data_IF_917372700777
#
_entry.id   IF_917372700777
#
_cell.length_a   1.000
_cell.length_b   1.000
_cell.length_c   1.000
_cell.angle_alpha   90.00
_cell.angle_beta   90.00
_cell.angle_gamma   90.00
#
_symmetry.space_group_name_H-M   'P 1'
#
loop_
_entity.id
_entity.type
_entity.pdbx_description
1 polymer ?
#
# COMPACT_ATOMS: atom_id res chain seq x y z
N UNK A 1 -17.52 75.77 -10.97
CA UNK A 1 -17.92 76.70 -9.70
C UNK A 1 -19.05 77.55 -10.74
N UNK A 2 -20.46 78.12 -10.28
CA UNK A 2 -20.98 78.59 -11.29
C UNK A 2 -21.72 78.42 -12.74
N UNK A 3 -20.70 78.28 -13.79
CA UNK A 3 -21.90 78.00 -15.34
C UNK A 3 -20.82 77.80 -16.34
N UNK A 4 -21.40 77.25 -17.25
CA UNK A 4 -20.62 76.25 -17.91
C UNK A 4 -20.91 77.37 -19.24
N UNK A 5 -19.77 78.35 -19.21
CA UNK A 5 -19.33 79.79 -20.38
C UNK A 5 -18.21 78.95 -21.07
N UNK A 6 -17.38 79.31 -22.00
CA UNK A 6 -16.62 79.12 -23.16
C UNK A 6 -15.49 79.20 -22.40
N UNK A 7 -15.35 79.43 -21.24
CA UNK A 7 -13.91 79.56 -20.36
C UNK A 7 -14.03 78.26 -19.67
N UNK A 8 -14.93 77.83 -19.41
CA UNK A 8 -15.38 76.71 -18.41
C UNK A 8 -15.51 75.38 -18.88
N UNK A 9 -15.33 75.27 -20.69
CA UNK A 9 -15.59 74.38 -21.65
C UNK A 9 -13.68 74.40 -21.95
N UNK A 10 -13.28 75.05 -22.52
CA UNK A 10 -11.78 75.35 -22.43
C UNK A 10 -10.91 74.49 -21.17
N UNK A 11 -11.34 75.06 -19.55
CA UNK A 11 -10.73 74.52 -18.89
C UNK A 11 -10.84 73.29 -18.81
N UNK A 12 -11.99 72.40 -19.69
CA UNK A 12 -12.01 71.07 -19.71
C UNK A 12 -11.32 70.76 -21.06
N UNK A 13 -10.03 71.27 -21.71
CA UNK A 13 -8.92 70.98 -21.91
C UNK A 13 -8.19 69.99 -21.80
N UNK A 14 -8.39 69.22 -20.46
CA UNK A 14 -7.61 68.01 -19.98
C UNK A 14 -8.53 67.08 -21.04
N UNK A 15 -9.81 67.01 -21.28
CA UNK A 15 -10.52 65.79 -22.13
C UNK A 15 -10.54 66.15 -24.08
N UNK A 16 -9.55 67.34 -24.16
CA UNK A 16 -8.64 67.21 -25.74
C UNK A 16 -7.81 66.67 -25.86
N UNK A 17 -6.69 66.65 -24.22
CA UNK A 17 -5.54 66.14 -24.51
C UNK A 17 -5.51 64.93 -23.88
N UNK A 18 -6.84 64.21 -23.55
CA UNK A 18 -6.80 62.79 -23.37
C UNK A 18 -6.09 61.98 -24.47
N UNK A 19 -6.54 61.99 -25.27
CA UNK A 19 -5.57 61.03 -26.79
C UNK A 19 -4.51 61.55 -26.71
N UNK A 20 -3.76 62.33 -26.44
CA UNK A 20 -2.42 62.46 -26.23
C UNK A 20 -1.65 61.56 -25.02
N UNK A 21 -2.68 61.41 -24.00
CA UNK A 21 -2.16 60.77 -22.85
C UNK A 21 -2.59 59.30 -22.77
N UNK A 22 -3.12 58.74 -23.70
CA UNK A 22 -4.05 57.44 -23.38
C UNK A 22 -4.42 56.96 -24.56
N UNK A 23 -3.66 55.64 -25.31
CA UNK A 23 -4.02 54.53 -26.01
C UNK A 23 -5.06 53.83 -25.94
N UNK A 24 -5.88 53.45 -26.51
CA UNK A 24 -7.11 52.23 -27.12
C UNK A 24 -6.34 51.21 -26.94
N UNK A 25 -5.66 50.84 -28.19
CA UNK A 25 -5.22 49.85 -29.00
C UNK A 25 -3.69 49.98 -29.41
N UNK A 26 -2.82 49.17 -29.14
CA UNK A 26 -1.52 50.15 -29.89
C UNK A 26 -1.52 48.87 -32.03
N UNK A 27 -1.97 49.44 -32.56
CA UNK A 27 -1.52 49.10 -34.10
C UNK A 27 -2.18 50.56 -35.07
N UNK A 28 -1.47 50.36 -36.37
CA UNK A 28 -2.12 51.01 -37.12
C UNK A 28 -3.34 50.39 -38.53
N UNK A 29 -4.40 51.25 -37.50
CA UNK A 29 -5.15 51.61 -38.20
C UNK A 29 -5.86 52.85 -38.25
N UNK A 30 -6.66 53.28 -39.36
CA UNK A 30 -6.68 54.75 -39.58
C UNK A 30 -7.34 55.60 -38.40
N UNK A 31 -6.92 56.91 -38.05
CA UNK A 31 -6.93 57.66 -37.45
C UNK A 31 -8.94 57.70 -37.46
N UNK A 32 -9.42 57.60 -38.07
CA UNK A 32 -10.85 58.19 -38.54
C UNK A 32 -12.15 56.56 -37.59
N UNK A 33 -11.15 55.65 -37.83
CA UNK A 33 -11.76 54.42 -36.90
C UNK A 33 -12.00 54.29 -35.12
N UNK A 34 -11.31 55.63 -34.53
CA UNK A 34 -11.34 55.84 -33.33
C UNK A 34 -11.94 56.23 -32.09
N UNK A 35 -12.85 56.40 -32.66
CA UNK A 35 -14.37 57.37 -31.87
C UNK A 35 -15.10 56.08 -30.63
N UNK A 36 -15.37 55.48 -31.32
CA UNK A 36 -16.09 54.30 -31.06
C UNK A 36 -15.83 53.24 -29.91
N UNK A 37 -14.08 52.92 -30.39
CA UNK A 37 -13.33 52.40 -29.17
C UNK A 37 -13.08 53.34 -28.23
N UNK A 38 -12.85 54.45 -27.95
CA UNK A 38 -12.75 55.29 -26.73
C UNK A 38 -14.26 54.90 -26.23
N UNK A 39 -14.91 55.26 -26.84
CA UNK A 39 -16.51 55.00 -25.95
C UNK A 39 -16.68 53.83 -25.30
N UNK A 40 -16.28 52.58 -25.69
CA UNK A 40 -16.24 51.78 -24.84
C UNK A 40 -15.64 51.64 -23.67
N UNK A 41 -14.38 52.24 -23.13
CA UNK A 41 -13.80 52.38 -22.52
C UNK A 41 -14.12 53.60 -20.69
N UNK A 42 -14.30 54.70 -21.93
CA UNK A 42 -14.55 55.34 -20.96
C UNK A 42 -16.04 55.91 -20.35
N UNK A 43 -15.90 56.25 -19.12
CA UNK A 43 -17.05 55.78 -17.76
C UNK A 43 -18.59 56.94 -18.40
N UNK A 44 -19.45 56.85 -18.13
CA UNK A 44 -20.54 58.17 -18.27
C UNK A 44 -19.96 59.15 -17.07
N UNK A 45 -20.03 60.28 -18.32
CA UNK A 45 -19.94 61.64 -17.59
C UNK A 45 -20.63 62.74 -16.66
N UNK A 46 -20.50 62.92 -15.94
CA UNK A 46 -21.37 63.56 -14.83
C UNK A 46 -20.86 65.27 -14.55
N UNK A 47 -21.55 65.88 -14.90
CA UNK A 47 -20.89 67.85 -14.81
C UNK A 47 -21.65 67.62 -13.75
N UNK A 48 -20.89 68.23 -12.48
CA UNK A 48 -21.64 68.83 -11.36
C UNK A 48 -21.50 70.39 -11.44
N UNK A 49 -22.26 71.24 -11.46
CA UNK A 49 -22.38 72.78 -11.54
C UNK A 49 -22.47 72.93 -10.38
N UNK A 50 -21.95 73.46 -9.28
CA UNK A 50 -21.80 73.71 -8.21
C UNK A 50 -21.80 75.38 -8.48
N UNK A 51 -22.11 75.91 -7.01
CA UNK A 51 -22.84 77.46 -7.08
C UNK A 51 -23.95 78.08 -7.96
N UNK A 52 -24.94 77.49 -8.65
CA UNK A 52 -25.48 77.96 -9.55
C UNK A 52 -26.51 79.03 -9.43
N UNK A 53 -25.95 80.11 -10.34
CA UNK A 53 -26.97 81.06 -9.93
C UNK A 53 -27.79 81.33 -10.94
N UNK A 54 -28.00 80.63 -12.42
CA UNK A 54 -28.83 81.03 -13.23
C UNK A 54 -30.07 80.23 -13.20
N UNK A 55 -31.26 81.00 -13.85
CA UNK A 55 -33.01 80.30 -13.81
C UNK A 55 -32.29 79.31 -15.20
N UNK A 56 -32.74 78.35 -15.24
CA UNK A 56 -33.02 76.85 -15.58
C UNK A 56 -34.15 77.09 -16.95
N UNK A 57 -33.93 78.51 -17.43
CA UNK A 57 -34.65 79.40 -18.59
C UNK A 57 -34.10 79.09 -19.91
N UNK A 58 -34.58 78.77 -21.16
CA UNK A 58 -34.05 79.38 -22.44
C UNK A 58 -35.22 79.34 -23.13
N UNK A 59 -34.99 80.29 -24.29
CA UNK A 59 -36.06 80.85 -25.05
C UNK A 59 -37.71 81.05 -24.20
N UNK A 60 -37.48 81.73 -22.90
CA UNK A 60 -38.76 81.83 -22.56
C UNK A 60 -39.31 80.21 -21.85
N UNK A 61 -38.34 79.16 -21.91
CA UNK A 61 -39.51 77.49 -21.80
C UNK A 61 -38.09 77.24 -20.31
N UNK A 62 -38.51 76.85 -19.36
CA UNK A 62 -37.64 75.82 -18.47
C UNK A 62 -37.41 75.05 -19.18
N UNK A 63 -35.84 74.63 -18.50
CA UNK A 63 -35.54 73.97 -19.00
C UNK A 63 -34.68 73.03 -18.09
N UNK A 64 -34.38 71.73 -18.20
CA UNK A 64 -33.57 70.31 -17.24
C UNK A 64 -32.08 70.73 -17.71
N UNK A 65 -31.67 70.39 -16.33
CA UNK A 65 -30.17 70.49 -16.13
C UNK A 65 -29.55 69.99 -17.25
N UNK A 66 -29.90 68.50 -17.88
CA UNK A 66 -29.35 68.23 -19.14
C UNK A 66 -29.31 68.91 -20.00
N UNK A 67 -30.60 69.69 -20.27
CA UNK A 67 -31.02 70.42 -21.61
C UNK A 67 -29.64 71.37 -21.23
N UNK A 68 -29.68 72.28 -20.60
CA UNK A 68 -28.75 73.17 -20.06
C UNK A 68 -27.43 72.69 -20.88
N UNK A 69 -26.84 71.64 -20.12
CA UNK A 69 -25.44 70.97 -20.17
C UNK A 69 -25.66 70.62 -22.35
N UNK A 70 -26.48 70.32 -22.47
CA UNK A 70 -26.37 70.31 -24.30
C UNK A 70 -26.28 71.27 -24.88
N UNK A 71 -27.06 72.50 -24.50
CA UNK A 71 -27.16 73.64 -24.66
C UNK A 71 -25.74 74.64 -24.74
N UNK A 72 -25.01 74.40 -23.63
CA UNK A 72 -23.54 74.92 -23.51
C UNK A 72 -22.83 74.16 -24.27
N UNK A 73 -22.63 73.22 -24.81
CA UNK A 73 -21.63 72.56 -25.76
C UNK A 73 -22.21 72.25 -26.92
N UNK A 74 -23.05 73.32 -27.61
CA UNK A 74 -23.37 73.62 -28.76
C UNK A 74 -22.13 73.99 -29.28
N UNK A 75 -21.61 73.70 -30.69
CA UNK A 75 -20.73 74.34 -31.31
C UNK A 75 -20.99 75.83 -32.00
N UNK A 76 -20.33 76.80 -31.73
CA UNK A 76 -20.48 77.78 -31.67
C UNK A 76 -19.88 78.39 -33.34
N UNK A 77 -20.76 79.63 -34.22
CA UNK A 77 -20.01 79.57 -35.57
C UNK A 77 -18.83 80.69 -35.21
N UNK A 78 -18.18 80.35 -36.06
CA UNK A 78 -16.75 81.39 -35.94
C UNK A 78 -15.86 80.73 -36.20
N UNK A 79 -14.70 81.53 -36.70
CA UNK A 79 -13.27 81.05 -37.04
C UNK A 79 -11.79 81.49 -35.85
N UNK A 80 -12.24 82.28 -34.92
CA UNK A 80 -11.68 82.47 -34.20
C UNK A 80 -10.50 81.16 -33.07
N UNK A 81 -9.73 81.08 -32.86
CA UNK A 81 -8.75 80.29 -31.77
C UNK A 81 -9.58 80.54 -30.71
N UNK A 82 -10.21 81.33 -29.87
CA UNK A 82 -11.01 80.63 -28.73
C UNK A 82 -11.99 79.98 -28.98
N UNK A 83 -13.06 80.07 -30.11
CA UNK A 83 -14.15 79.39 -30.97
C UNK A 83 -13.69 77.99 -31.45
N UNK A 84 -12.47 77.61 -31.90
CA UNK A 84 -11.96 76.27 -32.24
C UNK A 84 -11.52 76.02 -31.03
N UNK A 85 -11.36 76.31 -30.19
CA UNK A 85 -10.80 75.25 -28.97
C UNK A 85 -11.87 75.32 -28.33
N UNK A 86 -13.16 76.30 -27.76
CA UNK A 86 -14.34 76.06 -27.08
C UNK A 86 -14.74 74.53 -28.62
N UNK A 87 -14.86 74.45 -29.47
CA UNK A 87 -15.80 73.52 -30.25
C UNK A 87 -14.98 71.99 -30.11
N UNK A 88 -13.66 72.13 -29.95
CA UNK A 88 -12.88 71.21 -30.08
C UNK A 88 -12.85 70.49 -28.88
N UNK A 89 -13.34 71.00 -27.45
CA UNK A 89 -13.49 71.00 -26.19
C UNK A 89 -14.74 70.23 -26.23
N UNK A 90 -15.97 70.62 -26.88
CA UNK A 90 -17.10 70.27 -27.04
C UNK A 90 -17.21 69.09 -27.87
N UNK A 91 -16.58 68.55 -29.02
CA UNK A 91 -16.74 67.81 -29.82
C UNK A 91 -15.83 66.48 -28.89
N UNK A 92 -15.52 66.84 -28.48
CA UNK A 92 -14.24 65.58 -27.70
C UNK A 92 -15.29 65.26 -26.44
N UNK A 93 -15.89 66.29 -25.70
CA UNK A 93 -17.21 65.82 -24.61
C UNK A 93 -18.29 64.96 -25.29
N UNK A 94 -18.27 65.34 -26.45
CA UNK A 94 -19.44 64.27 -27.04
C UNK A 94 -19.55 63.24 -27.68
N UNK A 95 -18.11 62.59 -28.19
CA UNK A 95 -17.35 61.60 -28.95
C UNK A 95 -17.09 61.03 -27.64
N UNK A 96 -15.97 61.27 -26.90
CA UNK A 96 -15.85 60.38 -26.19
C UNK A 96 -16.91 59.55 -24.60
N UNK A 97 -17.85 60.69 -24.42
CA UNK A 97 -18.86 60.52 -23.71
C UNK A 97 -19.93 60.42 -24.01
N UNK A 98 -21.01 59.46 -24.79
CA UNK A 98 -22.17 59.38 -25.04
C UNK A 98 -22.95 59.52 -24.21
N UNK A 99 -22.83 58.82 -22.36
CA UNK A 99 -23.56 58.81 -22.17
C UNK A 99 -23.75 60.10 -21.33
N UNK A 100 -23.88 61.10 -20.94
CA UNK A 100 -23.82 62.35 -19.97
C UNK A 100 -24.85 62.60 -19.06
N UNK A 101 -24.49 63.34 -18.14
CA UNK A 101 -25.90 63.79 -17.01
C UNK A 101 -25.15 65.11 -16.56
N UNK A 102 -26.27 66.36 -16.29
CA UNK A 102 -25.72 67.79 -15.39
C UNK A 102 -26.77 67.39 -14.21
N UNK A 103 -25.88 67.83 -13.15
CA UNK A 103 -26.39 68.38 -11.90
C UNK A 103 -26.62 69.39 -11.71
N UNK A 104 -27.03 70.35 -11.45
CA UNK A 104 -27.02 72.04 -11.05
C UNK A 104 -27.22 72.23 -9.60
N UNK A 105 -25.99 72.60 -8.71
CA UNK A 105 -26.42 72.38 -6.89
C UNK A 105 -26.41 74.05 -6.80
N UNK A 106 -26.88 74.63 -6.01
CA UNK A 106 -27.38 75.75 -5.30
C UNK A 106 -26.04 75.92 -4.16
N UNK A 107 -26.19 77.21 -3.93
CA UNK A 107 -24.93 77.58 -2.43
C UNK A 107 -25.81 76.77 -1.25
N UNK A 108 -24.56 75.66 -0.65
CA UNK A 108 -25.08 75.35 0.30
C UNK A 108 -25.24 76.11 1.55
N UNK A 109 -24.28 77.45 1.62
CA UNK A 109 -25.09 78.36 2.75
C UNK A 109 -24.69 79.77 2.14
N UNK A 110 -24.80 80.45 3.19
CA UNK A 110 -23.94 81.59 3.01
C UNK A 110 -22.59 82.14 2.80
N UNK A 111 -22.06 83.46 1.88
CA UNK A 111 -20.38 83.28 2.68
C UNK A 111 -19.61 83.29 3.82
N UNK A 112 -20.28 83.48 4.81
CA UNK A 112 -19.78 83.26 6.16
C UNK A 112 -19.72 82.49 6.57
N UNK A 113 -20.78 81.60 6.18
CA UNK A 113 -20.66 79.92 6.76
C UNK A 113 -19.46 78.77 6.29
N UNK A 114 -19.30 79.43 4.57
CA UNK A 114 -18.36 78.18 4.16
C UNK A 114 -17.22 77.71 4.59
N UNK A 115 -16.90 78.78 5.40
CA UNK A 115 -15.62 78.54 6.26
C UNK A 115 -15.62 77.01 6.96
N UNK A 116 -16.82 77.15 7.59
CA UNK A 116 -17.27 75.99 8.58
C UNK A 116 -17.73 74.94 7.93
N UNK A 117 -18.12 74.86 6.83
CA UNK A 117 -18.92 74.05 5.84
C UNK A 117 -19.45 72.22 6.86
N UNK A 118 -18.00 71.96 7.11
CA UNK A 118 -17.64 70.29 7.32
C UNK A 118 -17.97 70.20 8.55
N UNK A 119 -18.42 71.55 10.02
CA UNK A 119 -19.36 71.55 10.94
C UNK A 119 -20.69 71.66 10.89
N UNK A 120 -21.08 72.07 9.68
CA UNK A 120 -22.87 72.38 9.81
C UNK A 120 -23.25 71.25 9.60
N UNK A 121 -24.77 70.85 10.09
CA UNK A 121 -25.74 69.87 9.97
C UNK A 121 -26.10 70.34 8.71
N UNK A 122 -26.90 69.39 8.50
CA UNK A 122 -28.13 69.23 6.97
C UNK A 122 -29.24 70.20 7.07
N UNK A 123 -29.59 70.59 8.34
CA UNK A 123 -30.67 71.50 8.56
C UNK A 123 -29.85 73.07 8.83
N UNK A 124 -29.05 73.32 8.67
CA UNK A 124 -28.05 74.38 8.18
C UNK A 124 -27.58 74.59 7.50
N UNK A 125 -27.94 73.87 5.92
CA UNK A 125 -27.66 74.29 4.48
C UNK A 125 -29.04 74.52 4.29
N UNK A 126 -28.62 75.19 2.92
CA UNK A 126 -30.04 75.48 2.28
C UNK A 126 -30.94 74.00 1.56
N UNK A 127 -32.13 74.55 2.06
CA UNK A 127 -33.26 72.99 1.67
C UNK A 127 -33.32 72.68 0.10
N UNK A 128 -32.91 73.43 -1.03
CA UNK A 128 -32.98 73.30 -2.04
C UNK A 128 -30.92 72.42 -2.72
N UNK A 129 -30.31 72.90 -2.25
CA UNK A 129 -29.07 72.25 -2.10
C UNK A 129 -29.12 71.12 -1.54
N UNK A 130 -29.75 70.24 -0.74
CA UNK A 130 -29.87 69.10 0.09
C UNK A 130 -31.27 68.67 -0.86
N UNK A 131 -31.85 69.05 -1.38
CA UNK A 131 -32.66 68.30 -2.01
C UNK A 131 -31.71 67.86 -3.65
N UNK A 132 -30.91 68.80 -3.88
CA UNK A 132 -30.21 68.79 -5.23
C UNK A 132 -29.00 67.39 -5.22
N UNK A 133 -28.41 67.84 -4.08
CA UNK A 133 -27.03 66.88 -3.71
C UNK A 133 -27.64 65.10 -3.26
N UNK A 134 -28.88 65.14 -2.71
CA UNK A 134 -29.85 64.11 -2.30
C UNK A 134 -30.07 62.99 -3.61
N UNK A 135 -30.93 64.14 -4.43
CA UNK A 135 -30.82 63.34 -6.03
C UNK A 135 -29.95 63.41 -6.86
N UNK A 136 -28.40 64.05 -6.50
CA UNK A 136 -27.45 63.65 -7.11
C UNK A 136 -26.84 62.26 -6.88
N UNK A 137 -26.87 62.33 -5.49
CA UNK A 137 -26.27 60.79 -4.98
C UNK A 137 -26.92 59.66 -5.17
N UNK A 138 -28.24 60.02 -5.27
CA UNK A 138 -29.40 58.88 -5.47
C UNK A 138 -29.31 58.23 -7.29
N UNK A 139 -28.89 59.87 -8.33
CA UNK A 139 -28.32 58.99 -9.56
C UNK A 139 -27.41 58.15 -9.52
N UNK A 140 -25.99 58.61 -8.75
CA UNK A 140 -24.82 58.07 -8.75
C UNK A 140 -24.84 56.36 -8.33
N UNK A 141 -25.84 56.43 -7.03
CA UNK A 141 -26.08 54.90 -6.67
C UNK A 141 -26.79 54.14 -7.50
N UNK A 142 -28.26 54.51 -7.96
CA UNK A 142 -28.68 53.71 -9.19
C UNK A 142 -28.30 54.00 -10.51
N UNK A 143 -27.67 54.40 -11.01
CA UNK A 143 -26.79 54.44 -12.69
C UNK A 143 -25.51 54.20 -12.39
N UNK A 144 -24.54 54.07 -11.75
CA UNK A 144 -23.57 53.71 -11.64
C UNK A 144 -23.16 52.44 -12.27
N UNK A 145 -22.67 51.92 -13.47
CA UNK A 145 -22.24 50.67 -13.91
C UNK A 145 -21.21 50.45 -13.22
N UNK A 146 -21.12 48.92 -13.16
CA UNK A 146 -19.46 47.87 -12.73
C UNK A 146 -18.50 48.59 -13.47
N UNK A 147 -17.22 48.91 -12.70
CA UNK A 147 -16.02 49.05 -13.82
C UNK A 147 -15.87 47.32 -14.73
N UNK A 148 -16.32 48.11 -15.97
CA UNK A 148 -15.86 47.07 -16.79
C UNK A 148 -14.62 47.00 -17.47
N UNK A 149 -13.85 45.73 -17.89
CA UNK A 149 -12.78 45.74 -19.42
C UNK A 149 -13.85 45.16 -20.60
N UNK A 150 -12.80 45.13 -21.60
CA UNK A 150 -13.02 44.06 -22.70
C UNK A 150 -14.19 43.21 -22.86
N UNK A 151 -15.27 43.14 -23.57
CA UNK A 151 -16.35 42.34 -23.42
C UNK A 151 -17.30 42.57 -22.25
N UNK A 152 -17.21 43.60 -21.37
CA UNK A 152 -18.02 43.72 -20.07
C UNK A 152 -18.00 42.65 -19.10
N UNK A 153 -16.16 41.91 -19.03
CA UNK A 153 -15.82 41.82 -18.08
C UNK A 153 -15.70 42.58 -16.57
N UNK A 154 -15.94 42.64 -15.51
CA UNK A 154 -16.10 43.22 -14.31
C UNK A 154 -14.51 43.41 -13.89
N UNK A 155 -14.21 44.32 -13.70
CA UNK A 155 -13.00 44.91 -12.84
C UNK A 155 -13.05 44.50 -10.85
N UNK A 156 -12.55 43.50 -10.65
CA UNK A 156 -12.47 43.41 -9.33
C UNK A 156 -11.34 44.24 -8.57
N UNK A 157 -11.23 44.09 -7.61
CA UNK A 157 -10.06 45.32 -6.29
C UNK A 157 -8.93 44.35 -6.67
N UNK A 158 -8.41 43.29 -6.95
CA UNK A 158 -7.48 42.75 -7.57
C UNK A 158 -6.82 43.27 -8.63
N UNK A 159 -7.52 43.09 -9.73
CA UNK A 159 -7.53 43.87 -11.04
C UNK A 159 -7.31 44.81 -10.90
N UNK A 160 -8.13 45.91 -10.60
CA UNK A 160 -7.75 47.27 -10.17
C UNK A 160 -6.32 47.70 -10.18
N UNK A 161 -5.99 46.78 -8.42
CA UNK A 161 -4.83 47.20 -8.39
C UNK A 161 -3.31 46.73 -9.23
N UNK A 162 -3.60 45.84 -10.47
CA UNK A 162 -2.79 45.63 -11.01
C UNK A 162 -3.15 46.15 -12.15
N UNK A 163 -3.81 46.89 -12.61
CA UNK A 163 -3.88 48.09 -13.80
C UNK A 163 -3.64 48.92 -13.45
N UNK A 164 -3.99 49.85 -12.34
CA UNK A 164 -3.49 50.94 -11.52
C UNK A 164 -1.69 50.88 -11.27
N UNK A 165 -1.12 49.71 -10.71
CA UNK A 165 0.10 49.73 -11.12
C UNK A 165 0.89 49.70 -12.38
N UNK A 166 -0.22 49.15 -13.08
CA UNK A 166 0.52 48.89 -14.74
C UNK A 166 0.12 50.34 -15.51
N UNK A 167 -0.29 51.03 -15.68
CA UNK A 167 -0.83 52.64 -15.96
C UNK A 167 0.44 53.34 -14.87
N UNK A 168 0.89 53.68 -13.57
CA UNK A 168 1.73 54.20 -12.93
C UNK A 168 3.18 54.15 -13.48
N UNK A 169 3.16 52.76 -13.77
CA UNK A 169 4.46 52.22 -14.32
C UNK A 169 4.96 52.52 -15.91
N UNK A 170 3.75 52.72 -16.72
CA UNK A 170 3.75 53.26 -18.25
C UNK A 170 4.23 54.58 -17.86
N UNK A 171 3.65 55.78 -17.08
CA UNK A 171 3.61 56.95 -16.49
C UNK A 171 4.66 57.21 -16.58
N UNK A 172 5.38 56.71 -15.43
CA UNK A 172 6.87 56.83 -14.80
C UNK A 172 8.05 56.91 -16.10
N UNK A 173 8.03 55.26 -17.00
CA UNK A 173 8.55 55.21 -17.72
C UNK A 173 8.45 55.67 -19.07
N UNK A 174 8.23 57.01 -19.05
CA UNK A 174 7.50 57.98 -20.30
C UNK A 174 6.65 57.45 -21.45
N UNK A 175 6.13 55.80 -21.04
CA UNK A 175 5.15 55.31 -21.97
C UNK A 175 4.04 55.89 -22.02
N UNK A 176 3.14 56.02 -23.46
CA UNK A 176 1.39 56.55 -23.28
C UNK A 176 0.65 55.08 -22.58
N UNK A 177 -0.52 55.47 -21.63
CA UNK A 177 -1.16 54.15 -21.24
C UNK A 177 -1.62 53.31 -22.30
N UNK A 178 -1.74 52.21 -22.40
CA UNK A 178 -2.50 51.56 -23.10
C UNK A 178 -3.39 50.73 -22.84
N UNK A 179 -4.95 51.06 -22.82
CA UNK A 179 -5.95 50.58 -22.02
C UNK A 179 -6.27 48.98 -22.34
N UNK A 180 -5.86 48.52 -23.61
CA UNK A 180 -6.22 47.25 -23.88
C UNK A 180 -4.92 46.29 -23.57
N UNK A 181 -3.53 46.50 -23.72
CA UNK A 181 -2.61 46.10 -23.71
C UNK A 181 -2.20 45.95 -22.35
N UNK A 182 -2.55 46.85 -21.15
CA UNK A 182 -2.64 46.41 -20.01
C UNK A 182 -3.40 45.47 -19.51
N UNK A 183 -4.99 45.63 -19.87
CA UNK A 183 -6.04 44.23 -19.36
C UNK A 183 -5.13 42.83 -20.07
N UNK A 184 -4.74 42.77 -21.51
CA UNK A 184 -4.18 41.73 -21.88
C UNK A 184 -2.68 41.03 -21.21
N UNK A 185 -2.15 42.11 -20.78
CA UNK A 185 -0.85 41.75 -19.52
C UNK A 185 -1.07 41.41 -18.70
N UNK A 186 -1.87 42.26 -17.83
CA UNK A 186 -2.21 41.45 -16.46
C UNK A 186 -3.13 40.06 -16.68
N UNK A 187 -4.25 40.22 -17.74
CA UNK A 187 -4.48 38.66 -18.04
C UNK A 187 -3.47 37.59 -18.06
N UNK A 188 -2.26 37.78 -18.88
CA UNK A 188 -1.56 36.89 -19.25
C UNK A 188 -1.29 36.25 -17.66
N UNK A 189 -0.52 36.86 -16.91
CA UNK A 189 0.45 36.62 -16.34
C UNK A 189 -0.64 36.44 -15.05
N UNK A 190 -1.56 36.84 -14.71
CA UNK A 190 -3.06 36.29 -13.52
C UNK A 190 -3.77 34.78 -13.72
N UNK A 191 -4.07 34.86 -15.35
CA UNK A 191 -4.20 33.33 -15.62
C UNK A 191 -3.38 32.44 -15.82
N UNK A 192 -2.26 32.62 -16.12
CA UNK A 192 -1.15 31.36 -16.26
C UNK A 192 -0.34 31.60 -14.77
N UNK A 193 -0.66 32.20 -13.50
CA UNK A 193 -0.27 31.90 -12.09
C UNK A 193 -1.77 31.37 -11.69
N UNK A 194 -3.22 31.24 -12.16
CA UNK A 194 -4.22 30.82 -11.42
C UNK A 194 -4.15 29.40 -11.99
N UNK A 195 -3.88 29.07 -13.55
CA UNK A 195 -3.39 27.67 -13.64
C UNK A 195 -2.55 27.15 -12.73
N UNK A 196 -1.64 27.50 -12.73
CA UNK A 196 -0.67 26.61 -11.42
C UNK A 196 -1.17 26.83 -10.76
N UNK A 197 -1.45 27.34 -9.85
CA UNK A 197 -2.37 27.71 -8.41
C UNK A 197 -3.25 26.05 -8.39
N UNK A 198 -4.22 26.57 -9.29
CA UNK A 198 -5.09 25.39 -9.09
C UNK A 198 -4.80 24.23 -9.64
N UNK A 199 -3.66 23.79 -10.88
CA UNK A 199 -3.37 22.51 -11.15
C UNK A 199 -2.79 21.99 -9.51
N UNK A 200 -1.91 22.68 -8.85
CA UNK A 200 -1.23 22.50 -7.38
C UNK A 200 -2.48 22.17 -6.56
N UNK A 201 -3.42 23.03 -6.65
CA UNK A 201 -4.43 22.50 -5.57
C UNK A 201 -5.27 21.14 -6.06
N UNK A 202 -5.46 21.05 -7.16
CA UNK A 202 -5.77 20.09 -7.76
C UNK A 202 -4.44 18.47 -7.36
N UNK A 203 -3.27 18.77 -7.72
CA UNK A 203 -2.92 17.38 -7.00
C UNK A 203 -2.75 16.83 -5.67
N UNK A 204 -2.24 18.17 -4.76
CA UNK A 204 -2.96 18.10 -3.42
C UNK A 204 -4.25 17.34 -2.88
N UNK A 205 -4.99 17.90 -3.36
CA UNK A 205 -6.73 17.14 -2.78
C UNK A 205 -6.62 16.33 -3.53
N UNK A 206 -5.94 15.49 -4.97
CA UNK A 206 -5.82 14.43 -5.06
C UNK A 206 -5.08 13.12 -4.49
N UNK A 207 -3.97 13.63 -3.78
CA UNK A 207 -3.11 13.09 -3.63
C UNK A 207 -3.87 12.55 -1.79
N UNK A 208 -4.26 13.65 -1.29
CA UNK A 208 -5.11 13.19 0.04
C UNK A 208 -6.43 12.54 -0.27
N UNK A 209 -7.58 12.14 -0.96
CA UNK A 209 -8.67 11.74 -1.01
C UNK A 209 -8.28 10.35 -1.93
N UNK A 210 -7.28 10.14 -2.50
CA UNK A 210 -6.77 9.30 -3.64
C UNK A 210 -5.42 8.34 -3.35
N UNK A 211 -5.14 8.41 -1.87
CA UNK A 211 -4.01 7.72 -1.00
C UNK A 211 -4.16 6.03 -2.24
N UNK A 212 -2.82 5.80 -2.86
CA UNK A 212 -2.63 4.32 -3.71
C UNK A 212 -1.46 4.29 -2.81
N UNK A 213 -1.38 3.41 -1.82
CA UNK A 213 -0.55 2.41 -0.89
C UNK A 213 -0.50 1.13 -0.81
N UNK A 214 0.35 0.57 -0.65
CA UNK A 214 0.05 -1.17 -0.69
C UNK A 214 -0.21 -1.41 0.92
N UNK A 215 -0.79 -0.71 1.64
CA UNK A 215 -1.33 -0.59 2.61
C UNK A 215 -2.96 -0.49 2.77
N UNK A 216 -3.69 0.79 1.75
CA UNK A 216 -4.29 0.88 1.02
C UNK A 216 -5.31 -0.12 -0.23
N UNK A 217 -4.00 -0.40 -0.74
CA UNK A 217 -4.35 -1.43 -2.07
C UNK A 217 -4.58 -0.22 -2.96
N UNK A 218 -5.16 -0.77 -4.36
CA UNK A 218 -6.36 -0.40 -5.59
C UNK A 218 -7.49 0.15 -4.81
N UNK A 219 -8.17 1.33 -4.76
CA UNK A 219 -8.97 1.44 -4.89
C UNK A 219 -10.10 1.77 -6.13
N UNK A 220 -11.38 1.38 -6.15
CA UNK A 220 -11.90 0.96 -7.62
C UNK A 220 -12.20 2.10 -8.79
N UNK A 221 -12.34 1.72 -9.68
CA UNK A 221 -12.21 2.83 -10.36
C UNK A 221 -13.61 3.96 -10.67
N UNK A 222 -14.72 3.59 -10.22
CA UNK A 222 -16.00 4.63 -9.62
C UNK A 222 -15.43 5.62 -8.51
N UNK A 223 -14.72 5.37 -7.49
CA UNK A 223 -14.43 5.78 -6.41
C UNK A 223 -13.56 6.61 -6.64
N UNK A 224 -12.36 6.60 -7.35
CA UNK A 224 -11.33 7.00 -8.18
C UNK A 224 -11.79 8.08 -8.71
N UNK A 225 -12.52 8.24 -9.92
CA UNK A 225 -13.42 8.84 -10.94
C UNK A 225 -14.57 9.69 -9.91
N UNK A 226 -15.30 9.38 -8.92
CA UNK A 226 -15.67 10.30 -7.96
C UNK A 226 -14.73 11.60 -7.19
N UNK A 227 -13.62 10.73 -6.77
CA UNK A 227 -12.43 11.79 -6.29
C UNK A 227 -11.95 12.75 -7.34
N UNK A 228 -11.91 12.23 -8.33
CA UNK A 228 -11.50 12.67 -9.19
C UNK A 228 -12.27 14.27 -9.88
N UNK A 229 -13.91 13.83 -9.98
CA UNK A 229 -14.37 14.70 -9.86
C UNK A 229 -14.95 16.03 -9.22
N UNK A 230 -15.00 15.60 -7.87
CA UNK A 230 -15.08 16.91 -6.45
C UNK A 230 -14.00 17.66 -6.78
N UNK A 231 -12.06 16.73 -6.81
CA UNK A 231 -11.02 17.81 -7.05
C UNK A 231 -11.21 19.12 -8.53
N UNK A 232 -11.65 18.21 -9.55
CA UNK A 232 -11.63 19.05 -11.12
C UNK A 232 -12.60 20.50 -10.28
N UNK A 233 -13.59 20.07 -9.33
CA UNK A 233 -14.56 21.24 -9.56
C UNK A 233 -14.60 22.14 -9.05
N UNK A 234 -13.59 21.35 -7.58
CA UNK A 234 -12.81 22.71 -6.79
C UNK A 234 -11.65 23.47 -7.43
N UNK A 235 -10.44 23.04 -8.02
CA UNK A 235 -9.39 23.54 -9.08
C UNK A 235 -10.23 24.37 -10.11
N UNK A 236 -11.14 24.01 -10.61
CA UNK A 236 -12.32 25.04 -11.55
C UNK A 236 -13.06 26.67 -10.63
N UNK A 237 -13.25 26.02 -9.94
CA UNK A 237 -14.09 27.13 -8.83
C UNK A 237 -13.13 28.07 -8.47
N UNK A 238 -11.65 27.35 -8.01
CA UNK A 238 -10.53 28.12 -7.90
C UNK A 238 -9.89 28.94 -8.54
N UNK A 239 -9.57 28.68 -10.03
CA UNK A 239 -9.75 28.95 -11.34
C UNK A 239 -10.11 30.51 -11.70
N UNK A 240 -11.83 30.10 -11.85
CA UNK A 240 -12.94 31.30 -12.21
C UNK A 240 -12.37 31.98 -11.17
N UNK A 241 -12.20 32.19 -9.88
CA UNK A 241 -12.11 33.14 -8.74
C UNK A 241 -10.73 33.96 -9.07
N UNK A 242 -10.31 33.31 -9.43
CA UNK A 242 -8.81 33.90 -9.52
C UNK A 242 -8.30 34.46 -11.44
N UNK A 243 -8.58 33.91 -12.05
CA UNK A 243 -8.24 34.50 -13.33
C UNK A 243 -9.71 35.42 -14.03
N UNK A 244 -9.31 36.01 -15.13
CA UNK A 244 -10.14 37.04 -15.67
C UNK A 244 -9.71 37.20 -17.19
N UNK A 245 -10.89 37.77 -17.94
CA UNK A 245 -10.60 37.93 -19.62
C UNK A 245 -9.40 36.86 -20.30
N UNK A 246 -9.83 35.52 -20.32
CA UNK A 246 -9.31 34.44 -20.37
C UNK A 246 -10.16 33.74 -21.89
N UNK A 247 -9.87 35.09 -23.21
CA UNK A 247 -10.26 34.71 -24.16
C UNK A 247 -9.96 33.19 -24.88
N UNK A 248 -11.38 33.10 -25.60
CA UNK A 248 -11.69 31.34 -25.88
C UNK A 248 -11.50 30.59 -24.92
N UNK A 249 -11.15 30.29 -23.72
CA UNK A 249 -10.95 29.50 -22.78
C UNK A 249 -9.51 28.87 -22.68
N UNK A 250 -8.81 30.02 -23.53
CA UNK A 250 -7.22 29.42 -23.56
C UNK A 250 -6.75 28.64 -21.89
N UNK A 251 -6.42 29.51 -21.42
CA UNK A 251 -5.36 28.69 -19.81
C UNK A 251 -6.90 27.85 -19.05
N UNK A 252 -8.00 28.26 -19.09
CA UNK A 252 -9.33 26.90 -18.70
C UNK A 252 -9.10 25.45 -19.62
N UNK A 253 -8.34 25.53 -20.96
CA UNK A 253 -8.45 24.54 -21.72
C UNK A 253 -6.74 23.61 -20.86
N UNK A 254 -5.80 24.62 -20.78
CA UNK A 254 -5.00 24.34 -20.73
C UNK A 254 -4.38 23.68 -19.38
N UNK A 255 -5.67 24.07 -18.61
CA UNK A 255 -5.67 23.80 -16.64
C UNK A 255 -6.59 22.38 -16.77
N UNK A 256 -7.41 22.26 -17.65
CA UNK A 256 -8.13 20.91 -17.66
C UNK A 256 -6.96 20.08 -18.42
N UNK A 257 -6.54 19.98 -19.69
CA UNK A 257 -5.49 18.85 -20.27
C UNK A 257 -4.22 18.70 -19.11
N UNK A 258 -3.53 19.69 -18.29
CA UNK A 258 -2.75 19.16 -17.62
C UNK A 258 -3.54 18.44 -16.06
N UNK A 259 -4.93 18.52 -15.61
CA UNK A 259 -5.68 17.85 -14.43
C UNK A 259 -5.75 16.10 -15.61
N UNK A 260 -5.98 16.17 -16.20
CA UNK A 260 -6.72 14.93 -17.70
C UNK A 260 -5.06 14.33 -17.26
N UNK A 261 -4.26 14.92 -17.61
CA UNK A 261 -2.57 13.84 -17.60
C UNK A 261 -3.03 13.49 -16.15
N UNK A 262 -2.74 14.27 -15.33
CA UNK A 262 -2.30 13.82 -13.79
C UNK A 262 -3.32 12.60 -13.49
N UNK A 263 -4.67 13.00 -13.85
CA UNK A 263 -5.68 11.80 -13.41
C UNK A 263 -5.02 10.28 -14.69
N UNK A 264 -5.05 10.25 -15.32
CA UNK A 264 -4.40 9.11 -16.46
C UNK A 264 -3.08 8.86 -15.42
N UNK A 265 -2.22 9.45 -15.01
CA UNK A 265 -0.99 9.01 -14.46
C UNK A 265 -1.62 8.36 -12.87
N UNK A 266 -2.63 9.03 -12.52
CA UNK A 266 -3.02 8.12 -11.23
C UNK A 266 -3.81 6.80 -11.76
N UNK A 267 -4.61 6.65 -12.66
CA UNK A 267 -5.67 5.36 -12.80
C UNK A 267 -4.29 4.44 -13.24
N UNK A 268 -3.29 5.13 -14.38
CA UNK A 268 -2.55 4.34 -14.55
C UNK A 268 -1.66 3.10 -12.97
N UNK A 269 -1.28 4.43 -12.28
CA UNK A 269 -0.74 3.43 -10.64
C UNK A 269 -1.86 2.70 -10.08
N UNK A 270 -3.23 3.27 -9.98
CA UNK A 270 -4.07 2.27 -9.43
C UNK A 270 -4.27 1.02 -10.43
N UNK A 271 -4.46 0.78 -11.71
CA UNK A 271 -4.38 -0.60 -12.20
C UNK A 271 -3.15 -1.10 -12.10
N UNK A 272 -2.03 -0.82 -12.29
CA UNK A 272 -0.46 -1.50 -12.08
C UNK A 272 -0.80 -2.14 -10.24
N UNK A 273 -1.25 -1.40 -9.09
CA UNK A 273 -1.18 -1.96 -7.95
C UNK A 273 -2.44 -3.12 -7.80
N UNK A 274 -3.51 -3.05 -8.25
CA UNK A 274 -4.59 -4.05 -8.62
C UNK A 274 -4.29 -5.22 -9.21
N UNK A 275 -3.18 -4.77 -10.57
CA UNK A 275 -2.86 -5.63 -11.71
C UNK A 275 -1.81 -6.96 -10.36
N UNK A 276 -1.17 -6.31 -9.56
CA UNK A 276 -0.21 -6.74 -9.09
C UNK A 276 -0.36 -7.65 -8.11
N UNK A 277 -1.46 -6.99 -7.25
CA UNK A 277 -2.30 -7.96 -6.04
C UNK A 277 -3.09 -9.07 -6.45
N UNK A 278 -3.38 -9.02 -7.73
CA UNK A 278 -4.27 -9.88 -8.23
C UNK A 278 -3.23 -11.13 -8.61
N UNK A 279 -2.41 -10.49 -9.36
CA UNK A 279 -1.21 -11.69 -9.88
C UNK A 279 -0.44 -12.82 -8.72
N UNK A 280 -0.14 -12.07 -7.55
CA UNK A 280 0.07 -12.08 -6.56
C UNK A 280 -0.75 -13.21 -5.61
N UNK A 281 -1.93 -12.84 -5.87
CA UNK A 281 -2.87 -13.63 -4.89
C UNK A 281 -2.98 -15.10 -6.03
N UNK A 282 -3.14 -14.54 -7.04
CA UNK A 282 -3.47 -15.71 -8.14
C UNK A 282 -1.83 -16.96 -8.04
N UNK A 283 -0.90 -16.55 -8.32
CA UNK A 283 0.33 -17.34 -7.99
C UNK A 283 0.51 -18.29 -6.70
N UNK A 284 0.26 -17.26 -5.61
CA UNK A 284 -0.34 -17.89 -4.43
C UNK A 284 -0.85 -18.99 -4.11
N UNK A 285 -1.98 -18.59 -4.51
CA UNK A 285 -3.49 -19.54 -4.33
C UNK A 285 -3.27 -21.23 -5.13
N UNK A 286 -2.13 -20.87 -6.08
CA UNK A 286 -1.78 -22.18 -7.36
C UNK A 286 -0.80 -23.36 -6.39
N UNK A 287 -0.31 -22.66 -5.47
CA UNK A 287 0.30 -23.70 -4.80
C UNK A 287 -0.70 -24.53 -3.84
N UNK A 288 -0.30 -25.90 -3.54
CA UNK A 288 -1.05 -26.79 -2.86
C UNK A 288 0.01 -26.68 -1.13
N UNK A 289 -0.60 -25.95 -0.37
CA UNK A 289 -0.15 -25.36 0.67
C UNK A 289 -0.04 -27.13 1.52
N UNK A 290 -1.14 -27.48 1.16
CA UNK A 290 -1.49 -28.81 2.38
C UNK A 290 -0.45 -29.77 1.92
N UNK A 291 0.02 -29.80 0.81
CA UNK A 291 1.11 -31.32 0.34
C UNK A 291 2.21 -31.12 1.00
N UNK A 292 2.64 -29.98 1.36
CA UNK A 292 4.31 -29.57 2.30
C UNK A 292 3.73 -30.08 3.38
N UNK A 293 2.34 -30.32 4.22
CA UNK A 293 2.61 -30.39 5.51
C UNK A 293 2.97 -31.56 5.97
N UNK A 294 4.17 -32.20 5.64
CA UNK A 294 4.39 -33.08 5.87
C UNK A 294 6.43 -33.45 6.42
N UNK A 295 6.09 -34.21 6.89
CA UNK A 295 7.81 -34.52 7.72
C UNK A 295 8.75 -34.36 6.32
N UNK A 296 9.73 -33.30 6.06
CA UNK A 296 10.34 -32.82 5.24
C UNK A 296 9.92 -31.88 4.27
N UNK A 297 8.78 -31.78 3.76
CA UNK A 297 7.92 -30.86 3.17
C UNK A 297 8.48 -29.55 3.19
N UNK A 298 8.66 -28.58 4.34
CA UNK A 298 9.15 -27.12 3.77
C UNK A 298 10.33 -27.05 3.41
N UNK A 299 11.55 -27.49 2.51
CA UNK A 299 12.55 -27.09 2.05
C UNK A 299 11.70 -26.97 0.88
N UNK A 300 11.08 -28.18 0.49
CA UNK A 300 10.50 -27.81 -0.96
C UNK A 300 9.76 -27.05 -1.10
N UNK A 301 8.75 -26.74 0.03
CA UNK A 301 7.90 -25.53 -0.05
C UNK A 301 7.84 -24.38 -0.42
N UNK A 302 9.62 -24.10 0.81
CA UNK A 302 10.36 -22.79 0.43
C UNK A 302 10.88 -22.38 -1.18
N UNK A 303 11.94 -23.41 -1.95
CA UNK A 303 11.93 -23.66 -3.52
C UNK A 303 10.54 -22.98 -4.29
N UNK A 304 8.92 -23.71 -3.92
CA UNK A 304 7.97 -23.07 -5.02
C UNK A 304 7.99 -21.45 -4.75
N UNK A 305 8.02 -21.28 -3.13
CA UNK A 305 7.57 -19.69 -2.80
C UNK A 305 8.83 -19.01 -3.63
N UNK A 306 9.59 -19.04 -3.63
CA UNK A 306 10.62 -18.39 -4.27
C UNK A 306 10.29 -18.82 -5.82
N UNK A 307 9.77 -19.79 -6.30
CA UNK A 307 9.92 -19.75 -7.71
C UNK A 307 8.52 -18.72 -8.41
N UNK A 308 7.08 -18.43 -7.04
CA UNK A 308 6.65 -17.69 -7.35
C UNK A 308 6.98 -16.31 -7.69
N UNK A 309 7.83 -15.97 -6.56
CA UNK A 309 8.60 -14.81 -6.34
C UNK A 309 9.47 -14.44 -7.83
N UNK A 310 10.40 -15.42 -8.41
CA UNK A 310 10.91 -15.36 -9.55
C UNK A 310 9.91 -14.86 -10.81
N UNK A 311 9.09 -15.64 -10.80
CA UNK A 311 7.51 -15.91 -11.80
C UNK A 311 6.72 -14.29 -11.75
N UNK A 312 6.53 -13.65 -10.05
CA UNK A 312 6.00 -12.41 -10.34
C UNK A 312 6.94 -11.45 -10.83
N UNK A 313 8.31 -11.82 -10.58
CA UNK A 313 9.64 -10.46 -11.26
C UNK A 313 10.01 -10.35 -12.16
N UNK A 314 9.53 -11.90 -13.17
CA UNK A 314 9.48 -12.20 -14.22
C UNK A 314 8.26 -11.41 -15.26
N UNK A 315 7.16 -10.80 -14.65
CA UNK A 315 5.94 -10.78 -15.10
C UNK A 315 5.73 -9.36 -15.80
N UNK A 316 5.77 -8.55 -16.67
CA UNK A 316 6.08 -7.45 -17.42
C UNK A 316 4.79 -6.23 -16.88
N UNK A 317 4.64 -5.20 -17.42
CA UNK A 317 3.42 -4.39 -17.02
C UNK A 317 2.88 -4.30 -14.79
N UNK A 318 4.12 -4.26 -14.63
CA UNK A 318 4.11 -4.10 -12.89
C UNK A 318 3.56 -2.60 -12.04
N UNK A 319 4.66 -2.03 -12.44
CA UNK A 319 4.62 -0.36 -12.51
C UNK A 319 5.52 -0.25 -11.40
N UNK A 320 5.99 0.49 -10.92
CA UNK A 320 7.11 1.17 -10.01
C UNK A 320 6.91 1.06 -8.65
N UNK A 321 5.82 0.25 -8.67
CA UNK A 321 5.58 -0.16 -7.26
C UNK A 321 5.26 -1.35 -6.95
N UNK A 322 5.90 -2.34 -7.85
CA UNK A 322 5.83 -4.06 -7.98
C UNK A 322 6.52 -3.96 -6.88
N UNK A 323 7.74 -4.22 -5.89
CA UNK A 323 8.83 -4.54 -4.94
C UNK A 323 7.80 -4.22 -4.01
N UNK A 324 7.64 -2.53 -3.60
CA UNK A 324 6.59 -2.77 -2.27
C UNK A 324 5.78 -3.75 -2.39
N UNK A 325 4.42 -3.99 -3.13
CA UNK A 325 3.45 -4.32 -3.18
C UNK A 325 4.02 -5.98 -3.01
N UNK A 326 4.96 -6.67 -3.37
CA UNK A 326 5.04 -7.87 -3.30
C UNK A 326 5.94 -8.45 -1.41
N UNK A 327 6.55 -6.97 -1.08
CA UNK A 327 7.00 -6.78 0.27
C UNK A 327 6.24 -7.36 1.27
N UNK A 328 5.07 -6.32 0.88
CA UNK A 328 4.44 -6.15 1.76
C UNK A 328 2.75 -7.02 1.69
N UNK A 329 3.19 -7.98 0.57
CA UNK A 329 2.38 -9.51 0.89
C UNK A 329 2.78 -10.66 0.91
N UNK A 330 4.17 -10.51 1.34
CA UNK A 330 4.99 -10.99 1.77
C UNK A 330 4.81 -11.81 3.11
N UNK A 331 5.13 -10.20 3.99
CA UNK A 331 4.95 -9.85 5.35
C UNK A 331 3.34 -10.29 5.91
N UNK A 332 2.02 -10.50 4.82
CA UNK A 332 0.72 -10.99 5.45
C UNK A 332 1.24 -12.65 4.84
N UNK A 333 1.74 -13.23 4.28
CA UNK A 333 1.96 -14.81 3.97
C UNK A 333 2.75 -15.16 5.03
N UNK A 334 3.32 -14.72 5.82
CA UNK A 334 4.57 -14.52 6.73
C UNK A 334 4.05 -15.84 7.73
N UNK A 335 3.00 -15.44 7.87
CA UNK A 335 2.05 -16.73 9.16
C UNK A 335 1.88 -18.03 8.69
N UNK A 336 1.54 -18.21 7.49
CA UNK A 336 1.35 -19.60 6.60
C UNK A 336 2.51 -20.16 6.35
N UNK A 337 3.37 -19.12 5.98
CA UNK A 337 4.69 -19.50 5.68
C UNK A 337 5.54 -20.86 7.22
N UNK A 338 5.67 -19.71 7.91
CA UNK A 338 5.86 -19.95 9.57
C UNK A 338 4.76 -21.68 9.93
N UNK A 339 3.40 -21.59 9.61
CA UNK A 339 2.79 -22.62 9.95
C UNK A 339 3.10 -23.70 9.26
N UNK A 340 3.24 -23.78 7.85
CA UNK A 340 4.38 -25.30 6.54
C UNK A 340 5.57 -25.36 7.94
N UNK A 341 6.14 -24.41 8.00
CA UNK A 341 7.57 -25.24 8.93
C UNK A 341 7.20 -25.81 10.08
N UNK A 342 6.19 -25.23 10.86
CA UNK A 342 6.27 -25.41 11.94
C UNK A 342 6.12 -26.93 12.23
N UNK A 343 5.11 -27.03 11.47
CA UNK A 343 4.24 -28.68 10.85
C UNK A 343 4.81 -29.43 10.41
N UNK A 344 5.92 -29.29 9.82
CA UNK A 344 6.80 -30.18 9.58
C UNK A 344 8.14 -30.62 10.29
N UNK A 345 8.64 -29.63 11.36
CA UNK A 345 9.39 -30.25 12.16
C UNK A 345 8.87 -31.26 13.29
N UNK A 346 7.43 -30.49 13.53
CA UNK A 346 6.42 -31.63 14.80
C UNK A 346 6.25 -32.96 13.96
N UNK A 347 5.77 -32.41 12.97
CA UNK A 347 5.72 -34.30 11.86
C UNK A 347 6.77 -34.79 12.03
N UNK A 348 7.99 -34.69 11.84
CA UNK A 348 9.81 -34.59 11.74
C UNK A 348 9.97 -35.53 13.00
N UNK A 349 9.54 -35.21 14.11
CA UNK A 349 9.93 -34.96 15.55
C UNK A 349 8.94 -36.28 15.98
N UNK A 350 8.06 -36.24 15.30
CA UNK A 350 6.61 -37.71 15.48
C UNK A 350 7.37 -38.84 14.79
N UNK A 351 7.69 -38.34 13.80
CA UNK A 351 8.03 -39.92 12.99
C UNK A 351 9.83 -40.59 13.65
N UNK A 352 10.37 -39.32 14.30
CA UNK A 352 11.49 -39.97 14.84
C UNK A 352 11.08 -40.61 15.94
N UNK A 353 10.05 -39.97 17.09
CA UNK A 353 10.30 -40.98 18.17
C UNK A 353 9.26 -42.22 17.97
N UNK A 354 8.56 -42.01 16.98
CA UNK A 354 7.83 -43.78 16.29
C UNK A 354 8.92 -44.89 15.87
N UNK A 355 9.67 -43.95 15.01
CA UNK A 355 11.36 -45.31 14.78
C UNK A 355 12.04 -45.59 16.05
N UNK A 356 12.21 -44.71 16.83
CA UNK A 356 12.71 -44.77 17.99
C UNK A 356 11.95 -45.62 19.27
N UNK A 357 10.81 -45.70 19.15
CA UNK A 357 10.00 -46.46 20.10
C UNK A 357 9.77 -47.98 19.75
N UNK A 358 9.85 -47.92 17.91
CA UNK A 358 9.66 -49.61 17.39
C UNK A 358 10.96 -49.73 17.08
N UNK A 359 12.40 -49.34 17.11
CA UNK A 359 13.54 -49.92 17.67
C UNK A 359 13.68 -50.22 18.60
N UNK A 360 13.23 -49.82 19.93
CA UNK A 360 13.12 -50.09 20.94
C UNK A 360 12.21 -51.60 21.60
N UNK A 361 11.33 -51.43 20.72
CA UNK A 361 10.03 -52.88 20.84
C UNK A 361 11.11 -53.74 19.97
N UNK A 362 11.94 -53.59 19.06
CA UNK A 362 12.34 -54.71 17.94
C UNK A 362 13.76 -55.13 19.12
N UNK A 363 14.56 -54.42 19.62
CA UNK A 363 15.61 -54.70 20.39
C UNK A 363 15.19 -55.56 21.56
N UNK A 364 13.94 -55.11 22.21
CA UNK A 364 13.41 -55.89 23.30
C UNK A 364 12.93 -57.09 23.20
N UNK A 365 12.48 -57.26 21.89
CA UNK A 365 11.69 -58.48 21.22
C UNK A 365 13.12 -59.58 21.33
N UNK A 366 13.96 -58.88 20.30
CA UNK A 366 14.91 -59.76 20.04
C UNK A 366 15.83 -59.99 21.47
N UNK A 367 16.36 -59.44 22.39
CA UNK A 367 16.39 -59.73 23.69
C UNK A 367 15.67 -61.00 24.47
N UNK A 368 14.13 -61.00 24.65
CA UNK A 368 13.41 -61.91 24.74
C UNK A 368 13.58 -63.40 24.32
N UNK A 369 13.25 -63.45 22.94
CA UNK A 369 13.59 -64.29 22.14
C UNK A 369 15.04 -65.00 22.27
N UNK A 370 16.31 -64.03 23.06
CA UNK A 370 17.53 -64.71 23.09
C UNK A 370 17.44 -65.32 24.59
N UNK A 371 17.17 -64.31 25.69
CA UNK A 371 16.96 -65.27 26.88
C UNK A 371 16.18 -66.66 26.75
N UNK A 372 15.01 -66.40 25.98
CA UNK A 372 14.52 -67.76 26.06
C UNK A 372 14.80 -68.77 25.11
N UNK A 373 15.83 -68.58 24.17
CA UNK A 373 16.72 -69.72 23.81
C UNK A 373 17.79 -69.66 24.41
N UNK A 374 17.94 -69.07 25.57
CA UNK A 374 18.96 -69.45 26.54
C UNK A 374 18.45 -70.39 27.49
N UNK A 375 17.24 -70.35 28.15
CA UNK A 375 16.78 -70.73 29.19
C UNK A 375 16.31 -72.16 28.69
N UNK A 376 15.96 -72.64 27.02
CA UNK A 376 15.77 -73.55 26.60
C UNK A 376 16.79 -74.60 26.66
N UNK A 377 18.02 -73.54 26.36
CA UNK A 377 19.50 -75.02 26.39
C UNK A 377 19.98 -75.16 27.49
N UNK A 378 20.02 -74.22 28.37
CA UNK A 378 20.13 -74.42 30.17
C UNK A 378 19.36 -75.46 30.54
N UNK A 379 17.86 -75.88 30.18
CA UNK A 379 16.94 -76.87 29.93
C UNK A 379 17.36 -78.17 29.50
N UNK A 380 17.84 -77.95 28.58
CA UNK A 380 18.12 -79.16 27.38
C UNK A 380 19.24 -79.94 28.24
N UNK A 381 20.47 -78.43 28.83
CA UNK A 381 22.01 -79.13 29.13
C UNK A 381 21.79 -79.99 30.70
N UNK A 382 20.54 -79.73 31.60
CA UNK A 382 20.15 -80.44 32.78
C UNK A 382 19.85 -81.39 32.51
N UNK A 383 18.88 -82.00 31.71
CA UNK A 383 18.02 -82.92 31.29
C UNK A 383 19.09 -83.96 30.84
N UNK A 384 20.35 -83.64 30.09
CA UNK A 384 21.48 -84.31 29.74
C UNK A 384 22.25 -84.84 30.83
N UNK A 385 22.72 -83.75 31.67
CA UNK A 385 23.11 -84.33 32.92
C UNK A 385 22.22 -85.17 33.79
N UNK A 386 20.93 -85.15 34.39
CA UNK A 386 20.19 -85.97 34.72
C UNK A 386 20.04 -87.46 34.11
N UNK A 387 20.28 -87.19 32.66
CA UNK A 387 20.13 -88.57 32.16
C UNK A 387 21.97 -89.13 32.27
N UNK A 388 22.37 -88.80 32.87
CA UNK A 388 24.12 -89.28 32.64
C UNK A 388 23.78 -89.29 34.09
N UNK A 389 23.04 -89.22 35.10
CA UNK A 389 23.63 -89.08 36.21
C UNK A 389 22.89 -90.47 36.49
N UNK A 390 21.30 -90.54 35.71
CA UNK A 390 20.73 -91.68 36.04
C UNK A 390 21.44 -93.04 35.28
N UNK A 391 22.56 -92.91 34.18
CA UNK A 391 22.67 -93.54 33.62
C UNK A 391 23.92 -94.51 34.40
N UNK A 392 25.01 -93.50 35.54
CA UNK A 392 25.82 -93.86 36.39
C UNK A 392 25.01 -94.34 37.55
N UNK A 393 24.42 -93.96 37.95
CA UNK A 393 23.10 -94.87 38.77
C UNK A 393 23.07 -96.77 38.44
N UNK A 394 22.52 -96.29 37.43
CA UNK A 394 22.45 -97.84 36.52
C UNK A 394 23.51 -98.73 36.53
N UNK A 395 24.73 -97.80 35.97
CA UNK A 395 25.73 -98.32 35.69
C UNK A 395 26.38 -99.27 36.84
N UNK A 396 26.19 -98.99 38.23
CA UNK A 396 26.21 -98.76 39.88
C UNK A 396 25.48 -100.08 40.24
N UNK A 397 24.50 -99.96 40.21
CA UNK A 397 23.39 -100.86 40.48
C UNK A 397 23.88 -101.86 39.36
N UNK A 398 24.27 -101.85 38.59
CA UNK A 398 24.64 -103.06 37.62
C UNK A 398 25.80 -103.82 38.67
N UNK A 399 26.70 -103.33 38.91
CA UNK A 399 27.77 -103.74 39.47
C UNK A 399 27.65 -103.94 41.04
N UNK A 400 27.17 -103.31 41.43
CA UNK A 400 26.91 -103.68 43.14
C UNK A 400 26.14 -105.60 43.04
N UNK A 401 25.28 -105.73 41.95
CA UNK A 401 24.73 -106.80 41.41
C UNK A 401 25.50 -107.78 41.31
N UNK A 402 26.31 -107.73 40.12
CA UNK A 402 27.47 -109.03 39.65
C UNK A 402 28.67 -108.63 41.52
N UNK A 403 28.47 -107.81 42.15
CA UNK A 403 29.30 -108.55 43.31
C UNK A 403 29.04 -109.16 44.28
N UNK A 404 27.35 -108.74 43.91
CA UNK A 404 26.75 -109.58 45.17
C UNK A 404 26.63 -111.50 44.64
N UNK A 405 26.14 -111.40 42.96
CA UNK A 405 26.12 -112.67 42.30
C UNK A 405 27.74 -113.46 42.57
N UNK A 406 29.11 -112.47 42.52
CA UNK A 406 30.17 -113.02 43.13
C UNK A 406 30.67 -113.76 44.18
N UNK A 407 30.24 -112.62 45.00
CA UNK A 407 30.14 -113.37 46.65
C UNK A 407 29.34 -114.57 46.81
N UNK A 408 28.33 -114.99 46.35
CA UNK A 408 27.63 -116.06 46.71
C UNK A 408 27.79 -116.77 46.00
N UNK A 409 28.86 -116.93 44.58
CA UNK A 409 29.26 -117.74 43.80
C UNK A 409 30.53 -118.20 44.71
N UNK A 410 31.09 -117.70 45.38
CA UNK A 410 32.21 -117.70 45.87
C UNK A 410 32.07 -118.30 47.41
N UNK A 411 30.74 -118.18 48.02
CA UNK A 411 30.27 -118.93 49.13
C UNK A 411 30.06 -120.59 48.74
N UNK A 412 29.25 -120.46 47.77
CA UNK A 412 29.07 -121.36 47.52
C UNK A 412 30.08 -122.62 46.94
N UNK A 413 31.33 -121.92 46.43
CA UNK A 413 32.60 -122.56 46.20
C UNK A 413 33.16 -123.04 47.60
N UNK A 414 32.61 -122.19 48.30
CA UNK A 414 33.78 -122.45 49.86
C UNK A 414 32.56 -123.67 50.57
N UNK A 415 31.44 -123.46 50.74
CA UNK A 415 30.35 -124.93 51.00
C UNK A 415 30.84 -126.11 50.24
N UNK A 416 30.73 -125.92 49.36
CA UNK A 416 31.85 -127.08 47.93
C UNK A 416 32.64 -127.72 48.50
N UNK A 417 33.29 -126.52 49.19
CA UNK A 417 34.80 -127.62 49.55
C UNK A 417 35.30 -127.92 51.05
N UNK A 418 33.83 -127.67 51.54
CA UNK A 418 33.76 -127.60 53.16
C UNK A 418 33.23 -129.63 52.99
N UNK A 419 31.85 -129.57 52.13
CA UNK A 419 31.80 -130.80 52.02
C UNK A 419 32.35 -131.74 51.36
N UNK A 420 33.48 -131.73 50.67
CA UNK A 420 34.63 -132.33 50.34
C UNK A 420 35.59 -132.76 51.32
N UNK A 421 35.81 -131.64 52.49
CA UNK A 421 36.96 -132.26 53.47
C UNK A 421 36.05 -133.39 54.41
N UNK A 422 34.95 -132.69 54.52
CA UNK A 422 33.92 -133.25 55.75
C UNK A 422 33.66 -135.19 55.14
N UNK A 423 33.61 -134.87 53.42
CA UNK A 423 33.92 -136.30 52.99
C UNK A 423 35.16 -136.86 53.28
N UNK A 424 36.17 -136.41 52.68
CA UNK A 424 37.61 -136.84 53.10
C UNK A 424 37.41 -137.75 54.87
N UNK A 425 37.49 -136.66 55.83
CA UNK A 425 37.56 -136.88 57.11
C UNK A 425 36.39 -138.05 57.34
N UNK A 426 35.54 -138.26 56.57
CA UNK A 426 34.74 -139.35 56.99
C UNK A 426 34.97 -140.95 56.66
N UNK A 427 35.54 -140.49 55.10
CA UNK A 427 36.55 -141.65 54.18
C UNK A 427 37.84 -142.17 55.51
N UNK A 428 38.46 -141.30 55.93
CA UNK A 428 39.95 -141.39 56.63
C UNK A 428 39.49 -141.93 57.87
N UNK A 429 38.32 -141.68 58.56
CA UNK A 429 37.90 -142.10 60.02
C UNK A 429 37.37 -144.00 59.38
N UNK A 430 36.66 -144.06 58.86
CA UNK A 430 36.51 -145.65 57.89
C UNK A 430 37.05 -146.29 57.79
N UNK A 431 38.72 -145.64 56.84
CA UNK A 431 39.61 -146.11 57.03
C UNK A 431 40.38 -146.41 58.01
N UNK A 432 40.39 -145.56 59.45
CA UNK A 432 41.37 -146.09 60.66
C UNK A 432 40.12 -147.01 61.46
N UNK A 433 38.98 -147.27 61.30
CA UNK A 433 38.04 -148.44 62.26
C UNK A 433 37.82 -149.74 61.00
N UNK A 434 38.34 -149.90 60.31
CA UNK A 434 38.84 -151.26 59.38
C UNK A 434 40.12 -151.47 59.48
N UNK A 435 41.17 -150.49 60.13
CA UNK A 435 42.43 -150.82 60.66
C UNK A 435 42.79 -151.71 61.95
N UNK A 436 41.67 -151.14 62.72
CA UNK A 436 41.89 -152.12 64.09
C UNK A 436 40.86 -153.53 64.47
N UNK A 437 40.30 -153.92 63.49
CA UNK A 437 40.00 -155.29 62.81
C UNK A 437 40.64 -156.70 62.27
N UNK A 438 41.90 -156.26 61.61
CA UNK A 438 42.45 -157.19 61.13
C UNK A 438 42.25 -158.01 60.14
N UNK A 439 42.32 -157.15 58.90
CA UNK A 439 42.02 -157.71 57.51
C UNK A 439 43.36 -157.37 56.43
N UNK A 440 43.62 -158.08 56.51
CA UNK A 440 44.65 -158.18 54.58
C UNK A 440 44.28 -157.04 53.57
N UNK A 441 44.81 -156.40 52.76
CA UNK A 441 46.91 -155.55 53.01
C UNK A 441 46.44 -155.58 51.50
N UNK A 442 47.79 -154.84 51.41
CA UNK A 442 48.42 -154.28 50.20
C UNK A 442 47.92 -153.07 49.33
N UNK A 443 49.30 -152.51 48.69
CA UNK A 443 48.95 -152.33 47.19
C UNK A 443 49.38 -150.71 47.38
N UNK A 444 50.23 -149.91 46.73
CA UNK A 444 50.61 -149.05 45.76
C UNK A 444 49.66 -148.01 45.06
N UNK A 445 50.07 -146.94 44.74
CA UNK A 445 50.79 -145.94 44.58
C UNK A 445 50.66 -144.98 43.46
N UNK A 446 51.15 -144.06 43.10
CA UNK A 446 51.10 -143.40 41.64
C UNK A 446 50.35 -142.09 42.24
N UNK A 447 51.23 -140.91 42.14
CA UNK A 447 51.20 -139.62 41.55
C UNK A 447 51.12 -139.85 40.10
N UNK A 448 50.82 -138.69 39.08
CA UNK A 448 50.83 -137.29 39.25
C UNK A 448 50.04 -136.18 38.50
N UNK A 449 50.23 -134.88 38.32
CA UNK A 449 50.61 -134.18 37.11
C UNK A 449 49.53 -133.11 36.09
N UNK A 450 49.08 -132.17 36.39
CA UNK A 450 49.04 -130.98 35.45
C UNK A 450 47.72 -131.59 33.78
N UNK A 451 47.76 -130.03 32.92
CA UNK A 451 48.31 -128.78 32.98
C UNK A 451 46.67 -128.02 32.09
N UNK A 452 47.25 -126.76 32.13
CA UNK A 452 47.46 -125.36 30.81
C UNK A 452 45.41 -125.43 30.25
N UNK A 453 45.98 -123.66 29.99
CA UNK A 453 45.24 -123.08 28.70
C UNK A 453 43.94 -122.72 28.68
N UNK A 454 43.43 -121.64 28.44
CA UNK A 454 44.08 -120.27 27.58
C UNK A 454 43.43 -120.41 25.94
N UNK A 455 42.69 -119.68 25.72
CA UNK A 455 42.09 -118.73 24.26
C UNK A 455 41.56 -117.50 24.44
N UNK A 456 42.47 -116.58 23.28
CA UNK A 456 42.07 -115.37 22.85
C UNK A 456 41.07 -115.80 21.81
N UNK A 457 40.34 -114.42 21.60
CA UNK A 457 39.84 -113.96 20.20
C UNK A 457 38.92 -112.85 20.19
N UNK A 458 39.69 -112.02 19.11
CA UNK A 458 39.40 -110.76 18.08
C UNK A 458 38.40 -110.68 17.37
N UNK A 459 37.52 -110.16 17.26
CA UNK A 459 36.96 -109.54 15.81
C UNK A 459 36.54 -108.08 15.75
N UNK A 460 37.00 -106.83 15.14
CA UNK A 460 36.30 -106.03 14.65
C UNK A 460 35.29 -106.65 13.41
N UNK A 461 34.67 -105.64 13.23
CA UNK A 461 33.68 -105.38 11.87
C UNK A 461 32.94 -104.40 11.89
N UNK A 462 33.50 -103.35 11.27
CA UNK A 462 32.76 -101.97 10.71
C UNK A 462 31.50 -102.60 9.45
N UNK A 463 31.00 -101.66 9.73
CA UNK A 463 29.72 -101.32 8.17
C UNK A 463 29.03 -100.46 8.26
N UNK A 464 29.37 -99.12 7.70
CA UNK A 464 28.77 -98.17 7.34
C UNK A 464 26.95 -98.32 6.59
N UNK A 465 26.35 -97.08 6.62
CA UNK A 465 25.23 -96.84 5.71
C UNK A 465 24.10 -95.81 7.03
N UNK A 466 23.60 -94.88 6.87
CA UNK A 466 23.70 -93.59 6.28
C UNK A 466 23.44 -92.17 7.24
#
# INVERSE_FOLDING_TARGET
>A
MGTINSQATVCNSYVTELTDHIKVKSGSEGQDETSSKYARFFPSFVWVVRDFTLDLVSNGRKITADEYLENSIKLKPGNSKHIAASNDASECIKKFFPKRKCFVMYRPVSQNDLRILDQLRDTDLDPGFIQQATEFCKYIFDNSEKKTISEGTPVTGKVLGKLAGTYVDAIRSGTIPCLENAVLAVSQVENAAAVEQSFALYRQLLGERAVLSVETGAITKQKLSAFHRACLEEALQHFKAHSFNDKEDKFQKDLKERIMKEYDGKCSENAALSFCSTLLQRLWDSLDHASYMRSGGYPSYRIQVDHIIQKYRATPGKGSKAEQVLDAFMKVKEVQIKEVEMTDRVMTLLENRLREEKARAQMERYRAEREEAERERQAMFKRLEEQERAHKEREKEMMERMEREQREAEEEQERALEEQRARFQERHEAWERLRERGIVGGVVGVNPFFPLAGIRRENENECVIS
#
